data_IF_684129881647
#
_entry.id   IF_684129881647
#
_cell.length_a   1.000
_cell.length_b   1.000
_cell.length_c   1.000
_cell.angle_alpha   90.00
_cell.angle_beta   90.00
_cell.angle_gamma   90.00
#
_symmetry.space_group_name_H-M   'P 1'
#
loop_
_entity.id
_entity.type
_entity.pdbx_description
1 polymer ?
#
# COMPACT_ATOMS: atom_id res chain seq x y z
N UNK A 1 1.87 -12.78 -1.74
CA UNK A 1 3.25 -12.61 -1.79
C UNK A 1 3.51 -13.11 -0.10
N UNK A 2 4.06 -14.26 0.58
CA UNK A 2 4.50 -15.07 1.36
C UNK A 2 4.58 -14.06 2.60
N UNK A 3 5.60 -13.02 2.35
CA UNK A 3 5.74 -12.16 3.54
C UNK A 3 4.89 -10.86 3.92
N UNK A 4 3.91 -10.69 2.90
CA UNK A 4 2.81 -9.84 3.13
C UNK A 4 1.93 -10.78 3.97
N UNK A 5 1.55 -12.08 3.94
CA UNK A 5 0.66 -12.32 4.80
C UNK A 5 1.68 -13.09 6.12
N UNK A 6 2.62 -12.75 6.37
CA UNK A 6 3.31 -13.12 7.61
C UNK A 6 2.92 -11.46 8.41
N UNK A 7 3.22 -10.55 7.46
CA UNK A 7 3.07 -8.81 8.20
C UNK A 7 1.44 -8.81 8.47
N UNK A 8 0.93 -9.13 8.11
CA UNK A 8 -0.80 -9.34 8.41
C UNK A 8 -0.79 -10.28 9.80
N UNK A 9 -0.51 -11.28 9.54
CA UNK A 9 -1.03 -12.42 10.37
C UNK A 9 -0.41 -11.59 12.09
N UNK A 10 0.41 -10.90 11.94
CA UNK A 10 1.32 -10.26 13.27
C UNK A 10 0.57 -9.44 13.87
N UNK A 11 -0.54 -8.25 12.98
CA UNK A 11 -1.25 -7.73 13.72
C UNK A 11 -3.08 -8.44 13.58
N UNK A 12 -3.15 -9.55 13.91
CA UNK A 12 -4.41 -10.49 13.79
C UNK A 12 -5.22 -9.84 12.87
N UNK A 13 -4.24 -9.92 11.56
CA UNK A 13 -5.40 -9.43 10.14
C UNK A 13 -4.94 -10.52 9.19
N UNK A 14 -5.98 -11.22 9.51
CA UNK A 14 -5.80 -12.62 8.14
C UNK A 14 -6.29 -12.43 6.98
N UNK A 15 -5.47 -12.63 6.12
CA UNK A 15 -5.68 -12.51 4.21
C UNK A 15 -6.96 -12.46 4.21
N UNK A 16 -7.34 -13.31 4.53
CA UNK A 16 -9.17 -13.71 3.91
C UNK A 16 -10.13 -12.20 4.44
N UNK A 17 -9.58 -11.71 5.30
CA UNK A 17 -10.37 -9.92 6.34
C UNK A 17 -9.86 -8.92 5.35
N UNK A 18 -8.73 -9.26 4.73
CA UNK A 18 -8.37 -7.94 3.45
C UNK A 18 -8.87 -8.09 2.21
N UNK A 19 -8.95 -6.94 1.68
CA UNK A 19 -8.58 -7.13 -0.17
C UNK A 19 -7.61 -6.55 -0.10
N UNK A 20 -6.84 -7.09 -1.16
CA UNK A 20 -5.45 -6.52 -1.74
C UNK A 20 -5.59 -6.62 -3.14
N UNK A 21 -4.98 -5.46 -3.61
CA UNK A 21 -4.89 -5.06 -4.96
C UNK A 21 -3.71 -4.45 -5.35
N UNK A 22 -2.98 -4.01 -6.56
CA UNK A 22 -2.10 -3.33 -7.08
C UNK A 22 -2.67 -2.22 -7.72
N UNK A 23 -2.11 -1.14 -8.23
CA UNK A 23 -2.28 -0.17 -9.22
C UNK A 23 -2.68 -0.26 -10.55
N UNK A 24 -1.02 -1.32 -11.06
CA UNK A 24 -1.55 -1.88 -12.62
C UNK A 24 -2.34 -3.09 -12.20
N UNK A 25 -2.76 -3.55 -13.05
CA UNK A 25 -3.77 -4.89 -13.17
C UNK A 25 -2.62 -5.97 -14.06
N UNK A 26 -1.43 -5.49 -15.17
CA UNK A 26 -0.81 -6.41 -16.32
C UNK A 26 0.53 -5.76 -15.20
N UNK A 27 1.61 -7.11 -15.18
CA UNK A 27 2.79 -7.10 -14.71
C UNK A 27 3.32 -6.64 -15.95
N UNK A 28 4.29 -5.51 -16.01
CA UNK A 28 5.07 -4.85 -16.62
C UNK A 28 6.56 -5.53 -16.94
N UNK A 29 7.10 -5.27 -18.58
CA UNK A 29 8.19 -6.22 -18.92
C UNK A 29 8.98 -6.23 -17.48
N UNK A 30 9.64 -7.36 -17.23
CA UNK A 30 10.96 -7.14 -16.27
C UNK A 30 11.05 -7.30 -15.33
N UNK A 31 9.46 -6.74 -14.47
CA UNK A 31 9.13 -6.68 -13.68
C UNK A 31 9.65 -4.69 -13.47
N UNK A 32 9.86 -4.46 -14.59
CA UNK A 32 10.08 -2.64 -14.28
C UNK A 32 8.76 -2.03 -13.36
N UNK A 33 9.31 -1.00 -12.66
CA UNK A 33 8.13 0.31 -12.23
C UNK A 33 7.29 0.45 -13.56
N UNK A 34 6.14 0.51 -13.27
CA UNK A 34 5.00 0.70 -13.90
C UNK A 34 5.27 2.29 -14.47
N UNK A 35 5.22 2.38 -15.84
CA UNK A 35 5.33 4.11 -16.31
C UNK A 35 3.75 4.71 -16.09
N UNK A 36 4.34 6.17 -15.98
CA UNK A 36 3.03 6.81 -15.83
C UNK A 36 1.54 6.87 -16.26
N UNK A 37 1.87 6.59 -17.96
CA UNK A 37 0.74 6.10 -18.43
C UNK A 37 -0.08 5.04 -18.21
N UNK A 38 0.69 3.84 -18.01
CA UNK A 38 -0.06 3.07 -17.40
C UNK A 38 -0.43 2.37 -16.34
N UNK A 39 -0.02 3.51 -15.19
CA UNK A 39 -0.41 3.81 -13.98
C UNK A 39 -2.17 4.32 -14.46
N UNK A 40 -2.05 5.97 -15.30
CA UNK A 40 -3.19 6.50 -15.62
C UNK A 40 -4.02 5.72 -16.01
N UNK A 41 -3.73 4.78 -16.84
CA UNK A 41 -4.46 3.64 -17.77
C UNK A 41 -5.21 2.95 -16.54
N UNK A 42 -4.58 2.55 -15.59
CA UNK A 42 -5.14 1.10 -14.57
C UNK A 42 -5.58 1.82 -13.64
N UNK A 43 -4.98 3.04 -13.12
CA UNK A 43 -5.39 3.79 -11.83
C UNK A 43 -7.29 3.76 -11.85
N UNK A 44 -7.81 4.14 -12.80
CA UNK A 44 -9.48 4.22 -12.62
C UNK A 44 -9.98 3.16 -11.90
N UNK A 45 -9.82 2.10 -12.24
CA UNK A 45 -9.87 0.13 -11.69
C UNK A 45 -9.91 0.42 -10.53
N UNK A 46 -8.23 0.72 -9.90
CA UNK A 46 -8.57 0.83 -8.17
C UNK A 46 -9.46 1.26 -7.85
N UNK A 47 -9.56 2.87 -8.34
CA UNK A 47 -10.51 3.75 -7.58
C UNK A 47 -11.71 3.18 -7.37
N UNK A 48 -12.07 2.88 -8.83
CA UNK A 48 -13.67 2.14 -8.49
C UNK A 48 -14.12 0.65 -7.51
N UNK A 49 -12.42 0.08 -7.42
CA UNK A 49 -12.44 -0.44 -6.11
C UNK A 49 -12.27 -0.56 -4.90
N UNK A 50 -11.93 0.35 -5.02
CA UNK A 50 -11.72 1.69 -3.44
C UNK A 50 -13.37 2.09 -3.08
N UNK A 51 -14.02 2.17 -4.09
CA UNK A 51 -15.31 3.40 -4.61
C UNK A 51 -16.19 2.13 -3.74
N UNK A 52 -15.89 0.69 -4.26
CA UNK A 52 -16.94 -0.47 -3.63
C UNK A 52 -17.04 -1.00 -2.89
N UNK A 53 -15.81 -0.91 -2.28
CA UNK A 53 -15.36 -1.83 -0.95
C UNK A 53 -15.41 -0.99 -0.07
N UNK A 54 -15.43 0.54 0.47
CA UNK A 54 -15.24 1.71 1.34
C UNK A 54 -15.04 1.28 2.24
N UNK A 55 -13.37 1.08 2.32
CA UNK A 55 -12.87 0.60 3.59
C UNK A 55 -12.09 1.28 4.31
N UNK A 56 -12.49 1.02 5.67
CA UNK A 56 -12.29 1.72 6.73
C UNK A 56 -10.60 2.52 6.64
N UNK A 57 -9.74 1.77 5.81
CA UNK A 57 -7.98 2.11 6.01
C UNK A 57 -7.86 1.65 5.24
N UNK A 58 -6.71 2.36 4.00
CA UNK A 58 -6.23 2.35 2.98
C UNK A 58 -4.16 1.85 3.45
N UNK A 59 -3.36 0.72 3.33
CA UNK A 59 -2.50 0.61 3.53
C UNK A 59 -1.48 0.50 1.97
N UNK A 60 -1.05 1.97 1.86
CA UNK A 60 -0.41 1.90 0.98
C UNK A 60 1.31 1.62 0.96
N UNK A 61 1.64 0.46 -0.02
CA UNK A 61 3.06 -0.26 0.34
C UNK A 61 3.34 -0.23 -0.80
N UNK A 62 4.64 0.70 -0.88
CA UNK A 62 6.09 1.39 -1.78
C UNK A 62 5.13 2.35 -2.78
N UNK A 63 6.10 3.01 -2.92
CA UNK A 63 5.96 4.35 -3.24
C UNK A 63 5.20 4.60 -5.14
N UNK A 64 4.76 3.50 -6.08
CA UNK A 64 4.02 3.99 -7.12
C UNK A 64 2.21 3.78 -5.88
N UNK A 65 2.22 2.94 -5.18
CA UNK A 65 0.88 2.73 -4.40
C UNK A 65 0.64 4.43 -3.80
N UNK A 66 1.70 4.91 -3.05
CA UNK A 66 1.36 6.01 -2.14
C UNK A 66 1.16 7.26 -3.06
N UNK A 67 2.47 7.35 -4.39
CA UNK A 67 1.90 8.20 -5.28
C UNK A 67 1.01 8.29 -6.15
N UNK A 68 0.76 7.12 -6.20
CA UNK A 68 -0.84 7.30 -7.02
C UNK A 68 -2.28 7.68 -6.06
N UNK A 69 -2.51 6.79 -4.71
CA UNK A 69 -3.30 7.41 -4.32
C UNK A 69 -3.32 8.79 -3.50
N UNK A 70 -1.62 9.30 -3.37
CA UNK A 70 -1.61 10.96 -2.81
C UNK A 70 -2.17 11.60 -3.92
N UNK A 71 -1.35 11.10 -5.44
CA UNK A 71 -1.58 12.21 -6.35
C UNK A 71 -0.06 12.88 -6.09
N UNK A 72 0.71 12.88 -5.84
CA UNK A 72 1.90 13.04 -5.11
C UNK A 72 3.22 12.74 -5.74
N UNK A 73 4.49 13.35 -6.09
CA UNK A 73 6.01 12.90 -6.15
C UNK A 73 6.86 13.02 -5.08
N UNK A 74 6.43 13.10 -4.19
CA UNK A 74 6.84 13.11 -2.91
C UNK A 74 7.69 11.34 -2.25
N UNK A 75 9.02 11.20 -1.76
CA UNK A 75 9.80 10.17 -2.09
C UNK A 75 8.89 9.20 -0.57
N UNK A 76 8.86 7.89 -0.81
CA UNK A 76 8.36 6.95 0.10
C UNK A 76 8.66 7.07 1.59
N UNK A 77 9.99 7.37 2.06
CA UNK A 77 10.19 8.62 3.41
C UNK A 77 9.59 9.71 3.93
N UNK A 78 9.51 10.54 3.17
CA UNK A 78 8.75 11.55 3.32
C UNK A 78 6.93 11.20 3.19
N UNK A 79 6.21 10.09 3.12
CA UNK A 79 5.18 10.03 3.11
C UNK A 79 4.98 9.40 4.52
N UNK A 80 6.00 8.71 5.10
CA UNK A 80 5.57 7.80 5.63
C UNK A 80 5.79 8.39 7.62
N UNK A 81 5.00 7.65 8.31
CA UNK A 81 5.40 8.46 9.88
C UNK A 81 3.85 9.12 9.76
N UNK A 82 3.33 9.38 8.83
CA UNK A 82 2.11 10.61 9.12
C UNK A 82 0.56 9.68 8.52
N UNK A 83 -0.87 10.47 8.90
CA UNK A 83 -1.71 9.77 8.18
C UNK A 83 -2.40 11.11 7.48
N UNK A 84 -2.73 10.05 6.20
CA UNK A 84 -3.12 10.81 5.25
C UNK A 84 -4.78 10.31 4.93
N UNK A 85 -4.98 11.34 3.71
CA UNK A 85 -6.63 11.04 3.29
C UNK A 85 -6.16 10.32 1.81
N UNK A 86 -7.48 9.86 1.10
CA UNK A 86 -7.93 9.10 0.11
C UNK A 86 -9.47 9.08 -0.10
N UNK A 87 -9.92 10.52 -0.85
CA UNK A 87 -11.53 10.78 -0.55
C UNK A 87 -12.13 10.13 1.20
N UNK A 88 -11.27 11.12 2.01
CA UNK A 88 -12.12 10.73 3.15
C UNK A 88 -11.57 9.47 3.87
N UNK A 89 -11.01 8.41 3.26
CA UNK A 89 -10.48 7.26 3.95
C UNK A 89 -8.98 7.78 4.49
N UNK A 90 -8.81 7.60 5.73
CA UNK A 90 -7.03 7.17 6.20
C UNK A 90 -6.32 6.32 5.06
N UNK A 91 -5.51 6.50 4.62
CA UNK A 91 -4.02 5.99 4.03
C UNK A 91 -2.85 5.82 5.37
N UNK A 92 -1.99 5.02 5.48
CA UNK A 92 -1.29 4.97 5.80
C UNK A 92 -0.43 4.06 5.14
N UNK A 93 1.14 5.03 4.80
CA UNK A 93 2.12 4.83 3.81
C UNK A 93 3.03 3.55 4.38
N UNK A 94 3.51 2.68 3.60
CA UNK A 94 4.88 1.66 4.21
C UNK A 94 5.32 1.20 3.34
N UNK A 95 6.87 0.66 3.68
CA UNK A 95 7.53 -0.29 2.49
C UNK A 95 6.78 -1.25 1.94
N UNK A 96 7.19 -1.62 0.67
CA UNK A 96 6.96 -2.63 0.08
C UNK A 96 7.45 -3.76 0.55
N UNK A 97 6.88 -4.99 0.72
CA UNK A 97 7.50 -6.58 1.14
C UNK A 97 8.81 -6.73 0.43
N UNK A 98 8.68 -6.65 -1.13
CA UNK A 98 9.82 -7.07 -1.53
C UNK A 98 11.36 -5.85 -1.55
N UNK A 99 11.06 -5.00 -0.83
CA UNK A 99 12.26 -4.23 -0.38
C UNK A 99 12.23 -4.92 1.02
N UNK A 100 11.61 -4.94 2.08
CA UNK A 100 12.07 -6.46 3.24
C UNK A 100 12.90 -7.13 3.21
N UNK A 101 12.76 -7.83 1.89
CA UNK A 101 13.12 -9.02 1.38
C UNK A 101 15.09 -8.39 1.18
N UNK A 102 15.13 -7.12 0.68
CA UNK A 102 16.32 -6.65 0.36
C UNK A 102 16.59 -5.79 1.56
N UNK A 103 16.48 -5.03 2.26
CA UNK A 103 16.89 -4.28 3.36
C UNK A 103 15.73 -5.15 4.62
N UNK A 104 16.68 -5.86 5.53
CA UNK A 104 16.18 -6.46 7.02
C UNK A 104 15.84 -5.03 7.96
N UNK A 105 16.59 -3.96 7.92
CA UNK A 105 16.57 -2.85 8.76
C UNK A 105 14.78 -2.05 8.34
N UNK A 106 14.57 -2.26 7.37
CA UNK A 106 12.93 -1.29 7.20
C UNK A 106 12.01 -2.41 7.78
N UNK A 107 12.12 -3.47 8.60
CA UNK A 107 11.30 -4.51 9.11
C UNK A 107 10.36 -4.01 10.00
N UNK A 108 11.23 -3.37 11.14
CA UNK A 108 10.85 -2.53 12.66
C UNK A 108 10.05 -0.78 11.75
N UNK A 109 10.63 -0.52 10.79
CA UNK A 109 9.46 0.68 10.42
C UNK A 109 8.30 0.44 9.46
N UNK A 110 8.39 -0.58 8.96
CA UNK A 110 7.09 -1.55 8.56
C UNK A 110 6.29 -1.79 9.80
N UNK A 111 6.62 -2.37 10.54
CA UNK A 111 5.85 -2.93 12.07
C UNK A 111 4.98 -1.71 12.49
N UNK A 112 5.58 -0.63 13.12
CA UNK A 112 5.04 0.64 13.34
C UNK A 112 4.23 1.00 13.04
N UNK A 113 4.12 1.04 10.91
CA UNK A 113 3.21 1.55 10.12
C UNK A 113 2.12 0.63 10.06
N UNK A 114 2.03 -0.72 10.16
CA UNK A 114 1.35 -1.84 9.83
C UNK A 114 0.06 -1.44 11.28
N UNK A 115 0.81 -1.62 12.74
CA UNK A 115 0.05 -1.06 13.81
C UNK A 115 -0.70 0.10 13.82
N UNK A 116 -0.10 1.07 13.28
CA UNK A 116 -0.86 2.25 13.06
C UNK A 116 -2.21 1.89 11.92
N UNK A 117 -2.24 1.43 10.91
CA UNK A 117 -2.97 0.87 9.94
C UNK A 117 -4.09 0.18 10.61
N UNK A 118 -3.60 -0.92 11.64
CA UNK A 118 -4.58 -1.65 12.59
C UNK A 118 -5.39 -0.62 13.35
N UNK A 119 -4.46 -0.27 14.24
CA UNK A 119 -5.70 1.01 15.27
C UNK A 119 -6.67 1.96 14.29
N UNK A 120 -6.46 2.14 13.64
CA UNK A 120 -7.71 2.82 12.38
C UNK A 120 -8.72 1.97 12.21
N UNK A 121 -8.40 0.52 12.66
CA UNK A 121 -9.67 -0.37 12.16
C UNK A 121 -10.84 -0.57 13.57
N UNK A 122 -10.38 0.24 14.58
CA UNK A 122 -11.61 0.28 15.73
C UNK A 122 -12.00 1.31 15.43
#
# INVERSE_FOLDING_TARGET
GELLTKILAAIDLPRERVFICNVVKCRPPENRVPQYDEVGACAPYLFRQIELLKPKVILAMGGTAAQTLLDTKQSLGALRNRIHRFRGIPVVVTYHPAALLRNPHWKRPTWDDVRTAHRLLA
#
